data_IF_524906210410
#
_entry.id   IF_524906210410
#
_cell.length_a   1.000
_cell.length_b   1.000
_cell.length_c   1.000
_cell.angle_alpha   90.00
_cell.angle_beta   90.00
_cell.angle_gamma   90.00
#
_symmetry.space_group_name_H-M   'P 1'
#
loop_
_entity.id
_entity.type
_entity.pdbx_description
1 polymer ?
#
# COMPACT_ATOMS: atom_id res chain seq x y z
N UNK A 1 10.78 14.89 32.27
CA UNK A 1 9.51 14.81 32.04
C UNK A 1 8.50 14.08 32.85
N UNK A 2 7.23 13.92 32.96
CA UNK A 2 6.40 12.85 33.54
C UNK A 2 6.49 12.03 32.12
N UNK A 3 7.05 10.66 32.74
CA UNK A 3 6.16 9.66 31.85
C UNK A 3 4.63 9.79 31.56
N UNK A 4 4.37 10.08 30.59
CA UNK A 4 2.26 9.73 30.77
C UNK A 4 2.32 7.90 31.01
N UNK A 5 1.40 8.09 31.93
CA UNK A 5 0.81 6.97 33.15
C UNK A 5 -0.42 6.39 31.76
N UNK A 6 -0.07 5.21 30.63
CA UNK A 6 -0.87 4.34 30.03
C UNK A 6 -1.95 3.51 30.20
N UNK A 7 -3.39 4.44 31.01
CA UNK A 7 -3.99 3.37 31.82
C UNK A 7 -4.57 2.76 30.51
N UNK A 8 -4.77 2.01 30.74
CA UNK A 8 -5.28 0.30 30.32
C UNK A 8 -6.52 -0.12 30.69
N UNK A 9 -8.16 0.66 30.03
CA UNK A 9 -8.90 -0.27 30.20
C UNK A 9 -9.28 -1.64 29.87
N UNK A 10 -9.43 -2.59 30.23
CA UNK A 10 -9.87 -3.93 30.38
C UNK A 10 -11.28 -3.74 29.95
N UNK A 11 -10.74 -4.25 28.59
CA UNK A 11 -12.32 -4.02 27.93
C UNK A 11 -12.57 -5.95 27.99
N UNK A 12 -14.41 -6.12 28.08
CA UNK A 12 -14.66 -7.75 28.02
C UNK A 12 -14.42 -8.02 26.84
N UNK A 13 -13.94 -9.25 26.69
CA UNK A 13 -13.51 -9.87 25.32
C UNK A 13 -14.16 -9.93 24.26
N UNK A 14 -15.38 -10.01 24.42
CA UNK A 14 -16.85 -10.23 23.32
C UNK A 14 -17.35 -8.95 23.15
N UNK A 15 -17.07 -7.69 23.73
CA UNK A 15 -17.81 -6.56 22.94
C UNK A 15 -17.57 -6.07 22.06
N UNK A 16 -16.22 -5.27 21.70
CA UNK A 16 -15.20 -4.38 20.53
C UNK A 16 -15.24 -5.23 19.56
N UNK A 17 -14.07 -6.21 19.84
CA UNK A 17 -13.57 -7.15 19.11
C UNK A 17 -14.42 -8.14 18.14
N UNK A 18 -15.47 -8.49 18.97
CA UNK A 18 -16.48 -9.47 18.09
C UNK A 18 -17.20 -8.13 17.22
N UNK A 19 -17.45 -6.79 17.65
CA UNK A 19 -18.08 -6.18 16.51
C UNK A 19 -16.64 -5.88 15.87
N UNK A 20 -15.63 -5.60 15.83
CA UNK A 20 -14.64 -5.69 14.24
C UNK A 20 -14.44 -6.64 13.72
N UNK A 21 -14.12 -7.70 14.20
CA UNK A 21 -14.37 -8.99 13.48
C UNK A 21 -15.45 -8.99 12.56
N UNK A 22 -16.72 -8.92 12.52
CA UNK A 22 -18.15 -8.49 11.85
C UNK A 22 -17.50 -7.73 10.97
N UNK A 23 -16.89 -6.40 11.26
CA UNK A 23 -16.38 -5.25 10.49
C UNK A 23 -15.40 -5.87 9.27
N UNK A 24 -14.15 -6.95 9.80
CA UNK A 24 -13.57 -7.05 8.94
C UNK A 24 -13.98 -8.17 7.47
N UNK A 25 -15.23 -8.74 8.47
CA UNK A 25 -15.73 -10.03 7.25
C UNK A 25 -16.86 -9.11 6.04
N UNK A 26 -17.10 -8.12 6.92
CA UNK A 26 -17.66 -7.17 6.03
C UNK A 26 -16.96 -6.60 4.69
N UNK A 27 -15.73 -5.98 5.08
CA UNK A 27 -15.26 -5.33 4.18
C UNK A 27 -14.45 -7.22 3.25
N UNK A 28 -14.10 -8.18 3.97
CA UNK A 28 -13.69 -9.03 3.15
C UNK A 28 -14.68 -9.77 1.85
N UNK A 29 -16.25 -9.33 2.71
CA UNK A 29 -17.49 -9.62 1.53
C UNK A 29 -17.46 -8.76 0.35
N UNK A 30 -17.19 -7.61 0.75
CA UNK A 30 -17.15 -6.03 -0.12
C UNK A 30 -16.35 -6.64 -1.18
N UNK A 31 -14.66 -7.06 -1.11
CA UNK A 31 -13.92 -7.06 -1.97
C UNK A 31 -13.67 -8.02 -2.63
N UNK A 32 -14.33 -9.37 -1.93
CA UNK A 32 -14.28 -10.42 -2.77
C UNK A 32 -15.54 -10.62 -3.70
N UNK A 33 -16.91 -9.46 -3.59
CA UNK A 33 -17.90 -9.70 -4.72
C UNK A 33 -17.67 -9.91 -5.72
N UNK A 34 -17.45 -11.20 -6.35
CA UNK A 34 -16.94 -11.44 -7.94
C UNK A 34 -17.63 -10.40 -8.87
N UNK A 35 -16.85 -9.90 -9.80
CA UNK A 35 -17.34 -9.56 -10.91
C UNK A 35 -17.65 -7.66 -10.81
N UNK A 36 -16.82 -6.72 -10.36
CA UNK A 36 -17.09 -5.64 -10.52
C UNK A 36 -15.69 -5.03 -11.81
N UNK A 37 -16.77 -4.52 -13.04
CA UNK A 37 -16.62 -4.39 -13.65
C UNK A 37 -15.60 -2.83 -13.74
N UNK A 38 -14.93 -2.31 -14.56
CA UNK A 38 -13.64 -1.32 -14.36
C UNK A 38 -14.78 0.11 -13.52
N UNK A 39 -15.98 0.14 -13.50
CA UNK A 39 -16.98 1.00 -13.37
C UNK A 39 -16.78 0.88 -11.41
N UNK A 40 -16.44 0.27 -11.10
CA UNK A 40 -16.66 -0.06 -9.20
C UNK A 40 -15.44 -0.68 -8.54
N UNK A 41 -14.39 -0.68 -9.48
CA UNK A 41 -13.16 -0.86 -9.22
C UNK A 41 -12.42 -0.10 -7.95
N UNK A 42 -12.61 1.38 -8.37
CA UNK A 42 -12.30 2.27 -7.55
C UNK A 42 -13.29 1.95 -6.26
N UNK A 43 -14.34 1.73 -6.18
CA UNK A 43 -14.63 1.31 -5.32
C UNK A 43 -14.61 0.52 -4.07
N UNK A 44 -13.67 -0.79 -5.09
CA UNK A 44 -13.10 -1.61 -4.42
C UNK A 44 -11.90 -1.16 -3.58
N UNK A 45 -11.07 -0.37 -4.21
CA UNK A 45 -9.99 0.20 -3.81
C UNK A 45 -9.99 1.50 -2.20
N UNK A 46 -11.12 2.13 -2.41
CA UNK A 46 -12.12 2.74 -1.02
C UNK A 46 -12.11 1.91 -0.20
N UNK A 47 -12.84 0.55 -0.15
CA UNK A 47 -13.16 0.00 0.72
C UNK A 47 -11.96 -1.00 1.37
N UNK A 48 -11.27 -1.21 0.01
CA UNK A 48 -9.64 -1.73 0.90
C UNK A 48 -8.92 -0.81 1.72
N UNK A 49 -8.73 0.85 1.30
CA UNK A 49 -8.44 1.63 1.74
C UNK A 49 -9.08 2.33 3.51
N UNK A 50 -10.28 1.44 3.22
CA UNK A 50 -11.05 1.37 5.05
C UNK A 50 -10.74 0.91 5.76
N UNK A 51 -10.61 -0.46 4.99
CA UNK A 51 -10.17 -2.01 5.70
C UNK A 51 -8.79 -1.84 6.34
N UNK A 52 -7.57 -1.04 5.35
CA UNK A 52 -6.35 -1.18 6.45
C UNK A 52 -6.73 0.08 7.56
N UNK A 53 -7.52 1.29 7.23
CA UNK A 53 -7.29 2.21 8.22
C UNK A 53 -8.20 1.67 9.19
N UNK A 54 -9.00 1.08 9.29
CA UNK A 54 -9.83 0.23 10.66
C UNK A 54 -8.82 -0.86 11.06
N UNK A 55 -8.55 -1.69 10.28
CA UNK A 55 -7.20 -2.55 10.92
C UNK A 55 -6.03 -1.66 11.49
N UNK A 56 -5.43 -0.45 11.19
CA UNK A 56 -4.48 -0.21 11.57
C UNK A 56 -4.93 0.83 13.12
N UNK A 57 -5.88 1.21 12.69
CA UNK A 57 -6.49 1.99 13.99
C UNK A 57 -6.50 0.64 15.10
N UNK A 58 -7.09 0.04 14.77
CA UNK A 58 -7.49 -1.51 16.42
C UNK A 58 -6.47 -2.29 16.64
N UNK A 59 -5.28 -2.00 15.74
CA UNK A 59 -3.62 -2.51 15.97
C UNK A 59 -3.30 -1.60 17.16
N UNK A 60 -3.05 -0.01 16.61
CA UNK A 60 -2.79 0.87 17.10
C UNK A 60 -3.17 0.85 18.73
N UNK A 61 -4.31 0.70 18.85
CA UNK A 61 -5.52 1.17 20.10
C UNK A 61 -5.09 -0.21 20.87
N UNK A 62 -4.23 -1.53 20.37
CA UNK A 62 -4.27 -2.86 20.96
C UNK A 62 -5.89 -3.23 21.26
N UNK A 63 -6.78 -3.18 20.43
CA UNK A 63 -7.69 -4.38 20.56
C UNK A 63 -7.38 -5.49 19.23
N UNK A 64 -6.43 -5.64 18.71
CA UNK A 64 -5.87 -6.73 17.82
C UNK A 64 -4.26 -6.13 17.91
N UNK A 65 -3.78 -7.69 17.49
CA UNK A 65 -2.22 -7.32 16.77
C UNK A 65 -1.89 -7.59 15.71
N UNK A 66 -0.39 -7.43 15.34
CA UNK A 66 -0.39 -7.05 13.64
C UNK A 66 -0.45 -8.82 13.10
N UNK A 67 -1.26 -9.22 13.79
CA UNK A 67 -1.56 -10.72 13.48
C UNK A 67 -3.27 -10.83 13.27
N UNK A 68 -3.63 -10.07 13.66
CA UNK A 68 -5.06 -9.59 13.87
C UNK A 68 -5.66 -10.75 14.97
N UNK A 69 -4.75 -10.89 15.95
CA UNK A 69 -5.52 -11.57 17.11
C UNK A 69 -6.22 -10.78 18.35
N UNK A 70 -7.24 -11.22 18.89
CA UNK A 70 -7.80 -10.47 19.77
C UNK A 70 -6.37 -9.51 21.12
N UNK A 71 -6.60 -8.44 21.48
CA UNK A 71 -6.01 -7.89 22.09
C UNK A 71 -6.89 -7.61 23.81
N UNK A 72 -6.48 -7.75 24.74
CA UNK A 72 -8.04 -7.16 26.14
C UNK A 72 -7.22 -5.57 26.15
N UNK A 73 -6.71 -4.95 25.31
CA UNK A 73 -6.69 -3.18 25.93
C UNK A 73 -7.22 -2.49 24.87
N UNK A 74 -7.22 -1.28 25.51
CA UNK A 74 -7.73 0.23 24.83
C UNK A 74 -6.80 1.29 24.97
N UNK A 75 -6.22 1.52 24.31
CA UNK A 75 -4.94 2.41 24.25
C UNK A 75 -4.97 3.60 23.28
N UNK A 76 -5.37 4.52 23.91
CA UNK A 76 -5.98 5.34 23.51
C UNK A 76 -5.90 6.83 24.17
N UNK A 77 -5.32 8.29 23.48
CA UNK A 77 -4.51 8.96 23.98
C UNK A 77 -5.39 9.75 25.16
N UNK A 78 -6.84 9.85 25.25
CA UNK A 78 -7.16 10.44 25.92
C UNK A 78 -8.45 9.55 26.39
N UNK A 79 -8.39 8.56 27.44
CA UNK A 79 -8.49 7.31 28.11
C UNK A 79 -10.15 7.90 28.83
N UNK A 80 -11.47 7.66 28.19
CA UNK A 80 -12.53 7.63 29.21
C UNK A 80 -13.29 6.34 29.60
N UNK A 81 -14.26 6.20 30.47
CA UNK A 81 -14.68 4.93 30.67
C UNK A 81 -15.67 4.55 29.47
N UNK A 82 -16.53 6.05 28.63
CA UNK A 82 -17.00 6.03 27.89
C UNK A 82 -16.18 5.19 26.29
N UNK A 83 -15.38 5.55 26.16
CA UNK A 83 -14.11 5.90 24.93
C UNK A 83 -14.70 4.23 24.43
N UNK A 84 -14.50 2.86 24.93
CA UNK A 84 -14.56 1.76 24.49
C UNK A 84 -16.22 1.74 23.67
N UNK A 85 -16.97 1.83 24.54
CA UNK A 85 -18.20 2.03 24.53
C UNK A 85 -18.86 2.30 23.21
N UNK A 86 -18.44 3.81 22.77
CA UNK A 86 -18.55 4.94 21.72
C UNK A 86 -17.82 3.75 20.58
N UNK A 87 -16.36 3.35 21.14
CA UNK A 87 -15.52 3.52 19.80
C UNK A 87 -16.39 1.82 19.32
N UNK A 88 -16.85 1.19 20.26
CA UNK A 88 -17.83 -0.23 19.53
C UNK A 88 -18.95 0.40 18.74
N UNK A 89 -19.68 1.53 19.12
CA UNK A 89 -20.79 1.84 18.83
C UNK A 89 -20.40 2.55 17.22
N UNK A 90 -19.40 2.97 17.30
CA UNK A 90 -18.82 3.51 15.85
C UNK A 90 -18.44 2.90 15.29
N UNK A 91 -17.88 1.19 15.34
CA UNK A 91 -17.25 -0.02 14.58
C UNK A 91 -18.87 -0.66 14.10
N UNK A 92 -19.77 -0.67 14.79
CA UNK A 92 -20.78 -1.37 15.12
C UNK A 92 -22.15 -0.72 13.23
N UNK A 93 -22.19 0.68 13.59
CA UNK A 93 -22.79 2.08 12.41
C UNK A 93 -21.27 1.83 10.91
N UNK A 94 -20.39 1.50 11.47
CA UNK A 94 -18.96 0.80 10.28
C UNK A 94 -19.79 0.00 9.39
N UNK A 95 -19.75 -1.09 9.80
CA UNK A 95 -20.77 -2.18 9.62
C UNK A 95 -21.59 -2.34 9.10
N UNK A 96 -22.29 -1.91 9.62
CA UNK A 96 -23.94 -1.55 8.89
C UNK A 96 -23.84 -1.02 7.95
N UNK A 97 -23.01 0.13 7.23
CA UNK A 97 -23.36 0.53 6.16
C UNK A 97 -22.52 -0.22 5.33
N UNK A 98 -21.12 -1.34 5.70
CA UNK A 98 -21.01 -2.18 4.55
C UNK A 98 -21.85 -2.99 4.12
N UNK A 99 -22.45 -3.54 5.03
CA UNK A 99 -23.46 -4.48 4.87
C UNK A 99 -24.92 -4.13 4.27
N UNK A 100 -25.16 -2.66 4.30
CA UNK A 100 -25.93 -2.77 3.45
C UNK A 100 -25.25 -2.17 1.78
N UNK A 101 -23.92 -1.97 1.46
CA UNK A 101 -23.33 -2.03 0.51
C UNK A 101 -23.06 -3.41 -0.18
N UNK A 102 -22.76 -4.45 0.40
CA UNK A 102 -23.01 -5.56 0.37
C UNK A 102 -23.95 -6.56 -0.19
N UNK A 103 -25.26 -5.50 0.46
CA UNK A 103 -27.04 -6.17 0.54
C UNK A 103 -27.06 -5.81 -1.50
N UNK A 104 -26.94 -4.62 -1.51
CA UNK A 104 -26.73 -4.31 -2.47
C UNK A 104 -25.62 -4.29 -3.88
N UNK A 105 -24.51 -5.12 -3.84
CA UNK A 105 -23.61 -5.84 -4.70
C UNK A 105 -24.06 -6.84 -4.67
N UNK A 106 -25.37 -8.15 -3.86
CA UNK A 106 -25.41 -9.28 -3.80
C UNK A 106 -26.99 -9.12 -4.74
N UNK A 107 -27.75 -8.20 -5.28
CA UNK A 107 -28.93 -7.55 -5.64
C UNK A 107 -28.25 -7.48 -6.93
N UNK A 108 -27.20 -7.00 -7.19
CA UNK A 108 -26.85 -7.27 -8.68
C UNK A 108 -26.99 -8.12 -9.28
N UNK A 109 -26.08 -9.39 -8.29
CA UNK A 109 -25.94 -10.64 -8.91
C UNK A 109 -27.21 -11.62 -9.27
N UNK A 110 -28.23 -10.77 -8.21
CA UNK A 110 -29.21 -11.82 -8.35
C UNK A 110 -30.54 -10.98 -9.14
N UNK A 111 -30.77 -9.98 -9.59
CA UNK A 111 -32.00 -8.83 -10.36
C UNK A 111 -31.57 -7.82 -11.17
N UNK A 112 -30.32 -7.96 -11.22
CA UNK A 112 -29.78 -6.68 -12.65
C UNK A 112 -28.82 -5.44 -12.03
N UNK A 113 -28.37 -3.97 -13.20
CA UNK A 113 -27.40 -3.10 -12.44
C UNK A 113 -27.10 -2.91 -10.99
N UNK A 114 -26.33 -3.05 -10.67
CA UNK A 114 -25.78 -2.27 -8.86
C UNK A 114 -26.54 -0.44 -9.27
N UNK A 115 -27.23 -0.12 -7.70
CA UNK A 115 -27.18 1.24 -7.77
C UNK A 115 -25.79 1.67 -6.84
N UNK A 116 -25.06 2.59 -8.18
CA UNK A 116 -23.62 3.10 -7.68
C UNK A 116 -23.67 4.07 -6.35
N UNK A 117 -24.79 4.65 -6.88
CA UNK A 117 -24.83 5.89 -6.08
C UNK A 117 -25.07 5.40 -4.49
N UNK A 118 -25.94 4.13 -4.26
CA UNK A 118 -26.23 3.57 -3.18
C UNK A 118 -24.43 2.86 -2.82
N UNK A 119 -23.94 2.63 -3.55
CA UNK A 119 -22.88 2.16 -3.09
C UNK A 119 -21.50 3.13 -2.11
N UNK A 120 -21.59 4.28 -3.49
CA UNK A 120 -20.83 6.02 -2.84
C UNK A 120 -21.28 5.99 -1.33
N UNK A 121 -22.67 6.26 -1.27
CA UNK A 121 -23.32 7.02 -0.02
C UNK A 121 -22.87 5.97 0.88
N UNK A 122 -23.35 4.54 1.13
CA UNK A 122 -23.08 3.92 1.90
C UNK A 122 -20.62 3.78 1.99
N UNK A 123 -20.13 4.09 1.42
CA UNK A 123 -18.66 4.33 1.60
C UNK A 123 -18.59 5.74 2.11
N UNK A 124 -19.42 6.59 1.67
CA UNK A 124 -18.93 7.79 2.18
C UNK A 124 -18.81 7.79 3.44
N UNK A 125 -20.47 7.22 4.07
CA UNK A 125 -20.89 7.06 5.48
C UNK A 125 -19.93 6.35 6.79
N UNK A 126 -19.45 5.33 5.95
CA UNK A 126 -18.21 4.23 6.52
C UNK A 126 -17.25 5.18 6.17
N UNK A 127 -16.57 5.66 5.85
CA UNK A 127 -15.56 6.68 5.72
C UNK A 127 -15.19 7.89 6.71
N UNK A 128 -16.67 8.58 6.91
CA UNK A 128 -16.59 9.33 7.80
C UNK A 128 -16.78 9.09 9.15
N UNK A 129 -17.14 7.75 9.70
CA UNK A 129 -17.21 7.08 10.78
C UNK A 129 -16.17 6.56 11.22
N UNK A 130 -15.05 6.12 10.31
CA UNK A 130 -13.23 6.20 10.17
C UNK A 130 -12.82 6.80 10.56
N UNK A 131 -13.26 8.53 10.33
CA UNK A 131 -12.77 9.25 10.46
C UNK A 131 -12.78 10.02 12.08
N UNK A 132 -13.85 9.21 12.70
CA UNK A 132 -14.38 9.95 13.69
C UNK A 132 -13.97 8.83 14.60
N UNK A 133 -13.33 7.43 14.03
CA UNK A 133 -12.77 6.68 15.16
C UNK A 133 -11.45 6.52 15.70
N UNK A 134 -10.98 7.79 14.13
CA UNK A 134 -9.47 8.06 14.29
C UNK A 134 -9.21 9.52 15.08
N UNK A 135 -10.09 10.33 15.01
CA UNK A 135 -10.07 11.45 15.74
C UNK A 135 -10.66 11.38 17.22
N UNK A 136 -11.21 10.62 17.52
CA UNK A 136 -12.41 10.68 18.79
C UNK A 136 -11.79 9.27 19.53
N UNK A 137 -11.18 8.25 19.01
CA UNK A 137 -10.06 7.06 19.68
C UNK A 137 -8.61 7.14 19.13
N UNK A 138 -8.00 8.49 18.95
CA UNK A 138 -6.52 8.69 18.46
C UNK A 138 -5.82 7.57 19.19
N UNK A 139 -5.12 6.77 18.64
CA UNK A 139 -4.17 5.78 19.28
C UNK A 139 -2.83 6.79 20.14
N UNK A 140 -2.22 6.64 21.16
CA UNK A 140 -0.84 6.74 21.51
C UNK A 140 0.16 7.21 20.79
N UNK A 141 0.51 6.24 19.67
CA UNK A 141 1.42 6.08 18.90
C UNK A 141 1.20 5.78 17.23
N UNK A 142 0.70 7.72 16.98
CA UNK A 142 -0.40 7.86 16.14
C UNK A 142 0.86 7.97 14.61
N UNK A 143 1.96 8.43 15.22
CA UNK A 143 3.13 8.24 13.84
C UNK A 143 3.58 6.86 13.32
N UNK A 144 3.69 5.65 14.37
CA UNK A 144 4.27 4.59 13.75
C UNK A 144 2.80 4.03 13.37
N UNK A 145 2.29 4.27 13.68
CA UNK A 145 0.60 3.95 12.87
C UNK A 145 0.47 4.29 11.58
N UNK A 146 0.61 5.85 10.93
CA UNK A 146 1.05 6.57 10.00
C UNK A 146 1.95 5.53 8.72
N UNK A 147 3.36 4.87 9.88
CA UNK A 147 4.09 4.20 8.66
C UNK A 147 4.00 2.47 8.80
N UNK A 148 3.14 2.33 9.36
CA UNK A 148 2.88 0.25 9.82
C UNK A 148 1.73 0.75 8.11
N UNK A 149 0.78 2.11 7.72
CA UNK A 149 -0.20 1.97 6.72
C UNK A 149 0.05 2.50 5.89
N UNK A 150 1.18 3.00 5.51
CA UNK A 150 2.35 3.82 4.56
C UNK A 150 2.57 2.26 4.15
N UNK A 151 3.01 1.48 4.28
CA UNK A 151 3.54 -0.14 3.68
C UNK A 151 2.69 -0.73 3.45
N UNK A 152 1.21 -0.92 4.29
CA UNK A 152 0.12 -1.75 3.57
C UNK A 152 -0.45 -1.35 2.29
N UNK A 153 -0.37 0.29 2.07
CA UNK A 153 -1.43 0.79 1.06
C UNK A 153 -0.19 0.72 0.05
N UNK A 154 1.13 0.36 -0.03
CA UNK A 154 2.28 0.11 -1.14
C UNK A 154 1.79 -1.75 -1.48
N UNK A 155 1.20 -2.34 -0.38
CA UNK A 155 0.93 -3.35 -0.87
C UNK A 155 -0.14 -3.21 -2.12
N UNK A 156 -1.48 -2.86 -2.07
CA UNK A 156 -2.49 -2.34 -3.14
C UNK A 156 -2.33 -2.49 -4.58
N UNK A 157 -0.49 -1.91 -4.57
CA UNK A 157 -0.12 -1.46 -6.17
C UNK A 157 -0.92 -0.45 -7.10
N UNK A 158 -1.26 0.59 -6.29
CA UNK A 158 -1.94 1.78 -6.76
C UNK A 158 -1.37 2.55 -8.01
N UNK A 159 -2.06 1.93 -9.12
CA UNK A 159 -1.37 3.13 -10.69
C UNK A 159 -1.97 4.54 -10.31
N UNK A 160 -1.17 5.52 -10.79
CA UNK A 160 -1.21 6.79 -10.92
C UNK A 160 -2.62 7.01 -11.58
N UNK A 161 -3.25 6.43 -12.16
CA UNK A 161 -4.83 6.95 -13.03
C UNK A 161 -5.42 6.54 -11.10
N UNK A 162 -5.44 5.43 -10.57
CA UNK A 162 -6.26 5.04 -9.27
C UNK A 162 -6.34 6.24 -8.74
N UNK A 163 -4.87 6.64 -8.22
CA UNK A 163 -4.64 7.38 -7.38
C UNK A 163 -5.08 8.61 -7.54
N UNK A 164 -5.28 9.37 -8.78
CA UNK A 164 -5.78 10.52 -9.09
C UNK A 164 -7.32 10.47 -8.81
N UNK A 165 -7.59 9.19 -9.16
CA UNK A 165 -8.99 9.19 -8.87
C UNK A 165 -9.77 8.89 -7.32
N UNK A 166 -8.79 8.15 -7.09
CA UNK A 166 -9.44 8.18 -5.50
C UNK A 166 -8.81 9.56 -4.40
N UNK A 167 -8.23 10.59 -5.17
CA UNK A 167 -8.29 11.95 -4.73
C UNK A 167 -9.31 12.77 -4.83
N UNK A 168 -10.41 12.38 -6.19
CA UNK A 168 -11.40 12.89 -6.44
C UNK A 168 -12.56 12.94 -5.72
N UNK A 169 -12.38 11.71 -4.46
CA UNK A 169 -13.53 10.97 -4.10
C UNK A 169 -13.38 11.12 -2.42
N UNK A 170 -14.16 10.91 -1.65
CA UNK A 170 -14.50 10.78 0.19
C UNK A 170 -13.51 9.58 0.43
N UNK A 171 -12.11 9.66 0.98
CA UNK A 171 -11.58 9.14 1.52
C UNK A 171 -11.27 9.72 2.89
N UNK A 172 -10.77 8.36 3.56
CA UNK A 172 -10.83 9.23 5.40
C UNK A 172 -9.17 9.78 5.16
N UNK A 173 -9.02 10.71 6.74
CA UNK A 173 -8.31 11.57 6.72
C UNK A 173 -6.33 10.28 7.11
N UNK A 174 -6.62 9.30 7.48
CA UNK A 174 -5.64 8.29 7.63
C UNK A 174 -4.86 8.23 6.10
N UNK A 175 -6.11 7.80 5.72
CA UNK A 175 -6.14 7.17 3.82
C UNK A 175 -5.06 8.35 3.04
N UNK A 176 -6.06 9.78 2.89
CA UNK A 176 -5.45 11.05 2.40
C UNK A 176 -3.48 11.41 2.77
N UNK A 177 -3.63 11.31 4.01
CA UNK A 177 -1.95 11.09 5.10
C UNK A 177 -1.16 10.57 4.02
N UNK A 178 -1.61 9.08 4.12
CA UNK A 178 -0.60 8.43 3.51
C UNK A 178 -0.48 8.38 2.25
N UNK A 179 -1.68 8.51 1.64
CA UNK A 179 -1.38 8.77 -0.06
C UNK A 179 -0.85 9.70 -0.45
N UNK A 180 -0.55 11.01 0.24
CA UNK A 180 0.24 12.25 -0.05
C UNK A 180 1.65 11.65 0.68
N UNK A 181 1.94 11.19 1.25
CA UNK A 181 3.65 10.58 1.89
C UNK A 181 3.76 9.48 0.72
N UNK A 182 3.04 9.01 0.02
CA UNK A 182 3.67 7.84 -0.89
C UNK A 182 3.83 8.55 -2.35
N UNK A 183 3.18 10.12 -2.64
CA UNK A 183 3.38 11.03 -3.61
C UNK A 183 4.57 11.86 -3.17
N UNK A 184 4.94 12.43 -2.20
CA UNK A 184 6.44 12.71 -1.71
C UNK A 184 7.01 12.46 -1.82
N UNK A 185 7.07 11.09 -1.56
CA UNK A 185 8.02 9.91 -1.44
C UNK A 185 8.60 9.69 -2.96
N UNK A 186 7.83 9.41 -3.66
CA UNK A 186 7.49 9.57 -5.28
C UNK A 186 8.63 11.08 -5.89
N UNK A 187 7.61 11.95 -5.33
CA UNK A 187 8.22 13.26 -6.16
C UNK A 187 9.72 13.71 -5.73
N UNK A 188 10.00 13.29 -4.24
CA UNK A 188 11.52 13.25 -3.55
C UNK A 188 12.65 12.26 -4.21
N UNK A 189 11.97 11.61 -5.28
CA UNK A 189 12.93 10.33 -5.96
C UNK A 189 13.29 8.89 -5.58
N UNK A 190 12.20 8.43 -5.51
CA UNK A 190 12.26 7.16 -4.64
C UNK A 190 11.72 6.37 -6.46
N UNK A 191 13.02 6.47 -7.22
CA UNK A 191 12.72 6.37 -8.38
C UNK A 191 11.92 4.87 -9.09
N UNK A 192 11.51 4.31 -8.09
CA UNK A 192 10.96 2.93 -8.72
C UNK A 192 9.93 2.06 -8.10
N UNK A 193 8.81 2.12 -8.76
CA UNK A 193 7.86 1.18 -7.33
C UNK A 193 7.72 -0.02 -7.55
N UNK A 194 8.51 -0.71 -8.63
CA UNK A 194 8.45 -2.10 -8.52
C UNK A 194 9.68 -2.80 -9.48
N UNK A 195 10.66 -3.43 -9.33
CA UNK A 195 11.77 -4.24 -9.87
C UNK A 195 11.78 -5.23 -9.40
N UNK A 196 11.15 -6.39 -10.35
CA UNK A 196 11.04 -7.67 -10.68
C UNK A 196 12.25 -8.33 -11.62
N UNK A 197 13.40 -8.85 -10.76
CA UNK A 197 14.77 -9.60 -11.63
C UNK A 197 14.72 -10.92 -11.36
N UNK A 198 14.39 -11.89 -12.24
CA UNK A 198 14.53 -12.97 -12.18
C UNK A 198 16.14 -13.71 -12.20
N UNK A 199 15.95 -14.77 -12.00
CA UNK A 199 17.58 -15.55 -11.86
C UNK A 199 18.88 -15.23 -12.22
N UNK A 200 18.57 -14.31 -13.78
CA UNK A 200 19.86 -14.34 -14.12
C UNK A 200 19.90 -13.11 -15.04
N UNK A 201 19.11 -11.96 -14.35
CA UNK A 201 18.54 -10.58 -14.90
C UNK A 201 19.58 -9.95 -14.33
N UNK A 202 20.09 -8.70 -14.46
CA UNK A 202 20.97 -7.59 -13.76
C UNK A 202 20.07 -6.20 -14.24
N UNK A 203 20.31 -5.82 -12.90
CA UNK A 203 19.52 -4.15 -13.24
C UNK A 203 20.97 -3.41 -12.53
N UNK A 204 21.02 -2.24 -13.69
CA UNK A 204 22.31 -1.05 -12.77
C UNK A 204 21.12 0.13 -13.08
N UNK A 205 21.39 0.68 -11.71
CA UNK A 205 20.76 2.06 -11.57
C UNK A 205 21.14 3.06 -11.10
N UNK A 206 21.23 4.14 -12.09
CA UNK A 206 22.05 5.20 -11.64
C UNK A 206 22.75 6.12 -13.19
N UNK A 207 23.83 7.03 -13.13
CA UNK A 207 24.46 7.36 -14.69
C UNK A 207 25.27 6.26 -14.24
N UNK A 208 25.92 6.00 -15.69
CA UNK A 208 27.17 5.23 -15.76
C UNK A 208 28.54 6.52 -16.33
N UNK A 209 29.19 6.43 -15.64
CA UNK A 209 30.61 6.80 -16.18
C UNK A 209 31.48 6.17 -16.26
N UNK A 210 31.98 6.34 -17.89
CA UNK A 210 33.41 6.05 -18.20
C UNK A 210 34.52 6.08 -17.55
N UNK A 211 35.11 5.35 -17.37
CA UNK A 211 36.93 5.12 -16.31
C UNK A 211 37.73 6.22 -16.79
N UNK A 212 37.31 6.65 -18.49
CA UNK A 212 38.14 8.09 -19.09
C UNK A 212 37.17 9.47 -19.02
N UNK A 213 35.93 9.20 -18.59
CA UNK A 213 35.10 10.54 -18.19
C UNK A 213 36.18 11.59 -16.89
N UNK A 214 35.84 12.86 -18.01
CA UNK A 214 35.80 14.00 -17.29
C UNK A 214 35.11 14.50 -16.68
N UNK A 215 34.63 15.53 -15.47
CA UNK A 215 33.95 15.99 -14.98
C UNK A 215 34.11 17.70 -14.94
N UNK A 216 34.45 18.07 -17.03
CA UNK A 216 34.26 19.30 -16.98
C UNK A 216 33.46 20.21 -17.54
N UNK A 217 32.27 20.69 -16.49
CA UNK A 217 31.37 21.51 -17.10
C UNK A 217 29.93 21.03 -17.18
N UNK A 218 29.99 19.88 -17.34
CA UNK A 218 28.52 19.44 -17.29
C UNK A 218 27.48 19.94 -16.52
N UNK A 219 26.52 20.97 -16.43
CA UNK A 219 25.81 21.39 -16.00
C UNK A 219 24.47 20.33 -16.74
N UNK A 220 24.06 19.79 -15.50
CA UNK A 220 23.18 18.41 -15.08
C UNK A 220 22.19 19.35 -15.45
N UNK A 221 21.20 19.51 -16.65
CA UNK A 221 20.02 19.18 -16.16
C UNK A 221 19.08 18.95 -15.35
N UNK A 222 18.22 19.91 -14.35
CA UNK A 222 18.04 19.05 -13.42
C UNK A 222 17.02 17.97 -13.36
N UNK A 223 17.40 16.87 -13.20
CA UNK A 223 16.76 15.74 -13.42
C UNK A 223 15.97 15.20 -14.06
N UNK A 224 16.38 14.24 -15.15
CA UNK A 224 15.85 13.31 -15.71
C UNK A 224 14.46 12.75 -15.02
N UNK A 225 13.21 12.97 -14.93
CA UNK A 225 12.19 12.45 -14.12
C UNK A 225 11.61 11.12 -15.34
N UNK A 226 12.29 10.18 -15.46
CA UNK A 226 12.11 9.34 -15.89
C UNK A 226 10.98 7.97 -15.10
N UNK A 227 10.02 8.25 -15.41
CA UNK A 227 8.85 7.41 -14.27
C UNK A 227 8.66 6.19 -15.08
N UNK A 228 9.48 5.13 -13.97
CA UNK A 228 9.10 3.59 -14.61
C UNK A 228 8.38 2.95 -13.16
N UNK A 229 6.90 2.55 -14.16
CA UNK A 229 5.96 2.08 -13.43
C UNK A 229 6.40 0.95 -12.75
N UNK A 230 6.65 -0.05 -13.92
CA UNK A 230 6.93 -1.81 -13.48
C UNK A 230 8.37 -1.82 -14.46
N UNK A 231 9.33 -2.44 -13.59
CA UNK A 231 10.32 -3.38 -14.32
C UNK A 231 10.68 -4.82 -14.64
N UNK A 232 9.93 -5.22 -15.38
CA UNK A 232 10.01 -6.97 -15.14
C UNK A 232 10.59 -7.19 -16.32
N UNK A 233 11.77 -8.24 -15.65
CA UNK A 233 12.75 -8.74 -16.26
C UNK A 233 12.92 -10.16 -16.18
N UNK A 234 12.46 -11.01 -17.39
CA UNK A 234 12.62 -12.51 -16.91
C UNK A 234 13.87 -12.88 -17.74
N UNK A 235 14.57 -14.02 -17.38
CA UNK A 235 15.09 -14.70 -17.88
C UNK A 235 17.06 -13.79 -18.28
N UNK A 236 17.87 -14.09 -19.02
CA UNK A 236 19.43 -13.37 -19.06
C UNK A 236 19.17 -11.80 -20.03
N UNK A 237 18.72 -11.00 -19.22
CA UNK A 237 18.42 -9.70 -19.68
C UNK A 237 18.95 -8.19 -18.42
N UNK A 238 19.67 -7.66 -19.45
CA UNK A 238 20.37 -6.40 -18.82
C UNK A 238 19.57 -5.76 -18.91
N UNK A 239 19.66 -4.44 -17.80
CA UNK A 239 18.35 -3.19 -17.68
C UNK A 239 19.41 -2.24 -17.74
N UNK A 240 19.60 -1.29 -18.21
CA UNK A 240 20.47 -0.05 -17.34
C UNK A 240 19.84 1.50 -17.33
N UNK A 241 19.33 1.61 -16.30
CA UNK A 241 18.57 2.57 -16.24
C UNK A 241 19.30 4.47 -15.56
N UNK A 242 19.21 5.07 -16.55
CA UNK A 242 20.53 6.27 -16.00
C UNK A 242 21.08 6.87 -17.17
N UNK A 243 21.69 7.99 -17.24
CA UNK A 243 22.42 8.70 -18.25
C UNK A 243 23.63 7.90 -18.60
N UNK A 244 24.25 7.53 -19.53
CA UNK A 244 25.98 7.29 -20.13
C UNK A 244 26.49 8.37 -20.42
N UNK A 245 27.68 8.31 -19.64
CA UNK A 245 28.72 9.77 -19.73
C UNK A 245 30.11 9.05 -20.53
N UNK A 246 30.53 9.16 -21.49
CA UNK A 246 31.47 8.91 -22.24
C UNK A 246 31.55 6.86 -22.13
N UNK A 247 32.31 6.60 -23.22
CA UNK A 247 32.82 5.58 -23.43
C UNK A 247 31.79 4.58 -24.16
N UNK A 248 31.66 3.08 -24.14
CA UNK A 248 30.96 2.06 -24.32
C UNK A 248 29.63 2.14 -23.34
N UNK A 249 28.36 2.45 -24.17
CA UNK A 249 27.28 2.34 -23.34
C UNK A 249 27.09 0.76 -22.64
N UNK A 250 26.88 1.40 -21.56
CA UNK A 250 26.85 -0.20 -20.38
C UNK A 250 26.08 -1.34 -20.79
N UNK A 251 25.16 -1.13 -21.99
CA UNK A 251 24.26 -2.47 -22.65
C UNK A 251 25.71 -3.26 -23.49
N UNK A 252 26.12 -2.08 -24.39
CA UNK A 252 26.84 -2.95 -25.19
C UNK A 252 28.04 -3.64 -24.88
N UNK A 253 28.97 -2.90 -23.69
CA UNK A 253 30.22 -3.25 -22.94
C UNK A 253 29.54 -4.91 -22.16
N UNK A 254 28.44 -5.03 -21.75
CA UNK A 254 27.66 -6.17 -20.97
C UNK A 254 27.76 -7.17 -21.80
N UNK A 255 27.07 -6.99 -23.53
CA UNK A 255 26.80 -7.78 -24.64
C UNK A 255 28.04 -8.56 -25.37
N UNK A 256 29.14 -7.82 -24.79
CA UNK A 256 30.51 -8.27 -25.48
C UNK A 256 30.75 -9.23 -24.62
N UNK A 257 30.81 -8.63 -23.26
CA UNK A 257 31.25 -10.05 -21.89
C UNK A 257 30.48 -10.86 -22.29
N UNK A 258 29.18 -10.91 -22.44
CA UNK A 258 28.41 -11.84 -22.91
C UNK A 258 28.17 -12.91 -23.71
N UNK A 259 29.10 -12.18 -24.95
CA UNK A 259 28.99 -12.82 -26.68
C UNK A 259 30.57 -13.55 -26.19
N UNK A 260 31.51 -12.61 -25.37
CA UNK A 260 33.06 -13.28 -25.12
C UNK A 260 32.85 -14.90 -23.98
N UNK A 261 32.08 -14.88 -22.96
CA UNK A 261 31.77 -15.71 -22.44
C UNK A 261 31.59 -16.85 -22.72
N UNK A 262 30.19 -17.12 -23.84
CA UNK A 262 29.65 -17.99 -25.16
C UNK A 262 31.03 -18.29 -25.84
N UNK A 263 32.17 -17.95 -26.25
CA UNK A 263 33.03 -18.09 -27.15
C UNK A 263 34.11 -18.44 -26.66
N UNK A 264 34.09 -18.80 -24.77
CA UNK A 264 34.70 -19.47 -24.08
C UNK A 264 34.10 -20.94 -23.52
N UNK A 265 33.48 -21.42 -24.38
CA UNK A 265 32.61 -22.72 -24.11
C UNK A 265 33.35 -23.63 -23.21
N UNK A 266 32.77 -24.80 -22.52
CA UNK A 266 33.24 -25.40 -21.68
C UNK A 266 35.00 -26.00 -21.73
N UNK A 267 36.24 -26.09 -21.72
CA UNK A 267 37.33 -26.98 -21.89
C UNK A 267 36.73 -28.10 -21.49
N UNK A 268 36.84 -28.31 -22.27
CA UNK A 268 36.68 -30.45 -22.51
C UNK A 268 37.99 -30.79 -21.56
N UNK A 269 37.87 -30.12 -20.10
CA UNK A 269 39.23 -31.78 -19.68
C UNK A 269 39.03 -32.55 -20.40
N UNK A 270 40.19 -32.73 -20.67
CA UNK A 270 41.08 -34.14 -21.86
C UNK A 270 41.02 -35.11 -20.92
N UNK A 271 39.83 -36.03 -21.56
CA UNK A 271 40.55 -37.50 -21.27
C UNK A 271 41.82 -37.82 -21.51
N UNK A 272 42.69 -37.69 -20.40
CA UNK A 272 44.11 -38.18 -20.67
C UNK A 272 43.63 -39.58 -20.09
N UNK A 273 44.20 -40.66 -20.83
CA UNK A 273 44.62 -41.93 -20.76
C UNK A 273 45.58 -42.04 -20.17
#
# INVERSE_FOLDING_TARGET
MPVSETTTATIGDSGIVGVLQSLLQCYRNFLTAHDFGDELAILQLRAALLENSTTAWAIAVGIIDEQEYPQNKFLVARPTENNARLAKETLASVCEQLNLANEELTRRLKQGPTDKTRLENALNKATTLVDRLVTDFAPVEQNQQLEVFCERIKELKLREGDLKELQKRKIDQFSHRALKSLEDKRAAGSRFININVTKDATVNIGDYYDKDWKYDGVRRQQGHSDTYEVISVTDKAFVNIGDSFGGNHPVWTRLEQMQAARSKGPKNGGLND
#
